data_IF_129130994372
#
_entry.id   IF_129130994372
#
_cell.length_a   1.000
_cell.length_b   1.000
_cell.length_c   1.000
_cell.angle_alpha   90.00
_cell.angle_beta   90.00
_cell.angle_gamma   90.00
#
_symmetry.space_group_name_H-M   'P 1'
#
loop_
_entity.id
_entity.type
_entity.pdbx_description
1 polymer ?
#
# COMPACT_ATOMS: atom_id res chain seq x y z
N UNK A 1 3.82 4.92 4.79
CA UNK A 1 3.21 3.65 5.38
C UNK A 1 1.92 4.05 6.33
N UNK A 2 0.74 4.11 6.68
CA UNK A 2 0.20 4.49 7.60
C UNK A 2 -0.61 3.26 8.33
N UNK A 3 -1.15 2.94 9.84
CA UNK A 3 -2.06 1.86 10.00
C UNK A 3 -3.31 2.82 10.20
N UNK A 4 -4.59 2.09 9.67
CA UNK A 4 -5.77 2.08 9.81
C UNK A 4 -6.46 1.34 9.58
N UNK A 5 -7.83 1.47 10.18
CA UNK A 5 -8.91 0.26 10.54
C UNK A 5 -8.15 -0.72 11.02
N UNK A 6 -6.99 -0.88 11.99
CA UNK A 6 -6.65 -1.65 12.96
C UNK A 6 -5.41 -2.81 11.70
N UNK A 7 -5.39 -2.42 10.51
CA UNK A 7 -4.50 -2.85 9.78
C UNK A 7 -3.26 -1.89 8.62
N UNK A 8 -2.10 -2.41 8.72
CA UNK A 8 -1.14 -1.47 7.41
C UNK A 8 -1.88 -1.29 6.22
N UNK A 9 -1.78 0.26 5.58
CA UNK A 9 -1.75 0.83 4.17
C UNK A 9 -0.72 1.12 3.55
N UNK A 10 -0.64 0.48 2.47
CA UNK A 10 0.75 0.73 1.66
C UNK A 10 -0.13 1.53 0.92
N UNK A 11 -0.02 3.20 0.74
CA UNK A 11 0.20 4.60 0.22
C UNK A 11 0.99 3.99 -1.24
N UNK A 12 0.15 4.07 -2.27
CA UNK A 12 1.05 4.02 -3.85
C UNK A 12 0.76 5.11 -4.42
N UNK A 13 1.70 5.55 -5.56
CA UNK A 13 2.70 4.74 -6.13
C UNK A 13 4.24 4.78 -5.15
N UNK A 14 3.96 5.79 -4.01
CA UNK A 14 5.43 6.21 -3.85
C UNK A 14 6.36 4.62 -2.59
N UNK A 15 5.52 3.62 -2.00
CA UNK A 15 5.87 3.01 -1.37
C UNK A 15 6.74 1.93 -2.45
N UNK A 16 6.33 1.88 -3.55
CA UNK A 16 6.76 0.91 -5.07
C UNK A 16 7.88 1.40 -5.30
N UNK A 17 7.51 2.76 -5.52
CA UNK A 17 8.80 3.32 -6.17
C UNK A 17 10.25 3.22 -5.31
N UNK A 18 9.38 3.36 -3.92
CA UNK A 18 10.94 3.32 -3.08
C UNK A 18 11.74 2.05 -2.95
N UNK A 19 10.84 1.18 -2.97
CA UNK A 19 11.22 -0.47 -3.01
C UNK A 19 12.11 -0.39 -4.45
N UNK A 20 11.55 -0.16 -5.43
CA UNK A 20 11.81 -0.51 -6.89
C UNK A 20 13.66 0.35 -6.79
N UNK A 21 13.97 1.14 -5.99
CA UNK A 21 15.28 1.99 -6.09
C UNK A 21 16.43 1.03 -4.89
N UNK A 22 15.61 0.95 -3.87
CA UNK A 22 16.25 -0.26 -3.17
C UNK A 22 17.14 -1.99 -3.10
N UNK A 23 16.12 -2.10 -4.40
CA UNK A 23 16.43 -3.09 -5.06
C UNK A 23 16.55 -3.12 -6.45
N UNK A 24 17.81 -2.50 -7.24
CA UNK A 24 18.52 -2.50 -8.33
C UNK A 24 17.94 -4.01 -9.44
N UNK A 25 17.93 -5.16 -8.93
CA UNK A 25 17.42 -6.29 -9.22
C UNK A 25 16.06 -5.82 -10.48
N UNK A 26 15.22 -5.44 -9.14
CA UNK A 26 13.73 -5.19 -9.73
C UNK A 26 13.56 -4.60 -11.04
N UNK A 27 14.99 -3.58 -11.53
CA UNK A 27 14.72 -2.82 -13.11
C UNK A 27 14.87 -3.85 -14.52
N UNK A 28 15.87 -4.91 -14.09
CA UNK A 28 15.80 -5.93 -14.85
C UNK A 28 14.88 -6.81 -14.96
N UNK A 29 14.50 -7.13 -14.22
CA UNK A 29 12.63 -7.86 -13.62
C UNK A 29 11.67 -6.95 -15.14
N UNK A 30 11.65 -6.02 -14.40
CA UNK A 30 10.64 -5.31 -15.18
C UNK A 30 11.03 -4.69 -16.40
N UNK A 31 12.09 -4.31 -16.73
CA UNK A 31 12.80 -4.70 -18.12
C UNK A 31 12.13 -5.61 -18.88
N UNK A 32 12.09 -7.05 -18.63
CA UNK A 32 11.72 -8.35 -19.40
C UNK A 32 10.20 -8.26 -19.05
N UNK A 33 9.51 -7.68 -18.77
CA UNK A 33 8.03 -7.37 -18.61
C UNK A 33 7.50 -6.20 -19.05
N UNK A 34 8.39 -6.05 -19.82
CA UNK A 34 8.19 -4.13 -20.85
C UNK A 34 7.30 -3.12 -19.21
N UNK A 35 7.48 -3.08 -17.97
CA UNK A 35 7.14 -2.28 -17.26
C UNK A 35 8.44 -1.41 -16.41
N UNK A 36 7.79 0.05 -15.49
CA UNK A 36 8.38 0.42 -14.82
C UNK A 36 8.74 -0.48 -13.47
N UNK A 37 9.33 -0.08 -13.03
CA UNK A 37 10.50 -0.75 -11.68
C UNK A 37 9.22 -0.86 -10.83
N UNK A 38 8.63 -0.05 -10.68
CA UNK A 38 7.45 0.51 -9.19
C UNK A 38 6.58 -0.29 -9.77
N UNK A 39 5.98 -0.11 -11.54
CA UNK A 39 4.48 -1.30 -11.72
C UNK A 39 4.81 -2.65 -11.51
N UNK A 40 6.00 -3.32 -12.05
CA UNK A 40 6.30 -4.41 -12.08
C UNK A 40 6.40 -4.77 -10.13
N UNK A 41 7.06 -4.00 -10.15
CA UNK A 41 6.49 -4.27 -7.86
C UNK A 41 5.31 -4.42 -7.57
N UNK A 42 4.62 -3.51 -7.80
CA UNK A 42 3.01 -3.52 -7.90
C UNK A 42 2.21 -4.75 -8.28
N UNK A 43 2.46 -4.88 -9.53
CA UNK A 43 1.40 -5.93 -9.99
C UNK A 43 2.11 -7.37 -9.08
N UNK A 44 3.52 -7.35 -9.02
CA UNK A 44 3.94 -8.74 -8.23
C UNK A 44 3.39 -8.61 -6.93
N UNK A 45 2.87 -7.52 -6.23
CA UNK A 45 2.53 -7.88 -5.02
C UNK A 45 1.48 -8.21 -5.00
N UNK A 46 0.27 -7.75 -5.85
CA UNK A 46 -1.27 -7.69 -6.11
C UNK A 46 -1.39 -9.22 -6.68
N UNK A 47 -0.56 -9.74 -7.01
CA UNK A 47 -0.38 -11.59 -7.22
C UNK A 47 -0.11 -12.16 -5.88
N UNK A 48 0.68 -11.67 -5.04
CA UNK A 48 0.69 -12.22 -3.57
C UNK A 48 -0.56 -12.52 -2.78
N UNK A 49 -1.61 -11.46 -3.17
CA UNK A 49 -2.85 -11.71 -2.96
C UNK A 49 -3.04 -11.43 -1.14
N UNK A 50 -1.91 -10.52 -1.21
CA UNK A 50 -2.01 -10.50 0.81
C UNK A 50 -2.63 -8.96 0.99
N UNK A 51 -3.08 -8.66 0.35
CA UNK A 51 -3.98 -7.16 0.19
C UNK A 51 -5.58 -7.42 0.20
N UNK A 52 -6.22 -6.51 1.03
CA UNK A 52 -7.24 -6.68 1.03
C UNK A 52 -8.36 -6.45 -0.15
N UNK A 53 -8.91 -6.81 -0.70
CA UNK A 53 -10.25 -6.22 -1.83
C UNK A 53 -11.64 -5.99 -1.76
N UNK A 54 -12.18 -4.62 -2.01
CA UNK A 54 -13.45 -4.42 -1.70
C UNK A 54 -14.09 -5.39 -2.59
N UNK A 55 -15.57 -4.90 -2.38
CA UNK A 55 -16.77 -5.71 -2.52
C UNK A 55 -16.92 -5.71 -3.90
N UNK A 56 -16.72 -4.58 -4.26
CA UNK A 56 -16.47 -4.39 -5.98
C UNK A 56 -15.33 -5.13 -6.97
N UNK A 57 -14.23 -6.01 -6.32
CA UNK A 57 -13.48 -6.58 -6.94
C UNK A 57 -12.15 -6.10 -6.85
N UNK A 58 -12.09 -4.25 -6.61
CA UNK A 58 -10.96 -3.71 -6.81
C UNK A 58 -10.08 -4.12 -5.48
N UNK A 59 -8.93 -3.56 -5.97
CA UNK A 59 -7.78 -3.63 -4.99
C UNK A 59 -7.47 -2.21 -4.38
N UNK A 60 -7.30 -1.30 -4.88
CA UNK A 60 -7.19 -0.05 -4.66
C UNK A 60 -7.68 0.51 -3.66
N UNK A 61 -8.00 1.21 -2.37
CA UNK A 61 -8.37 1.45 -1.41
C UNK A 61 -8.37 3.24 -1.57
N UNK A 62 -9.61 4.09 -1.10
CA UNK A 62 -8.77 5.61 -0.98
C UNK A 62 -9.09 5.69 0.24
N UNK A 63 -8.32 6.16 1.04
CA UNK A 63 -7.99 6.80 2.00
C UNK A 63 -8.21 8.64 2.13
N UNK A 64 -8.75 8.94 3.58
CA UNK A 64 -8.64 10.78 3.19
C UNK A 64 -7.68 11.05 4.45
N UNK A 65 -6.76 11.91 4.29
CA UNK A 65 -5.76 12.30 5.57
C UNK A 65 -6.07 13.77 5.53
N UNK A 66 -6.55 13.97 6.91
CA UNK A 66 -7.24 15.24 7.41
C UNK A 66 -5.43 16.30 7.72
N UNK A 67 -5.56 17.13 6.99
CA UNK A 67 -4.53 17.87 7.37
C UNK A 67 -4.95 19.34 8.09
N UNK A 68 -4.66 20.61 9.07
CA UNK A 68 -5.16 21.13 9.55
C UNK A 68 -5.98 22.25 8.76
N UNK A 69 -5.91 22.04 7.96
CA UNK A 69 -6.58 23.19 6.63
C UNK A 69 -7.04 22.46 5.30
N UNK A 70 -6.32 21.37 4.84
CA UNK A 70 -7.30 20.93 3.93
C UNK A 70 -7.12 19.16 4.07
N UNK A 71 -8.21 18.45 3.92
CA UNK A 71 -8.47 16.97 3.33
C UNK A 71 -7.84 16.73 1.74
N UNK A 72 -6.91 15.81 2.34
CA UNK A 72 -6.59 15.30 0.79
C UNK A 72 -6.83 13.63 0.50
N UNK A 73 -7.04 13.47 -0.14
CA UNK A 73 -7.43 11.88 -0.98
C UNK A 73 -6.29 11.11 -1.22
N UNK A 74 -5.90 9.79 -0.86
CA UNK A 74 -4.53 9.02 -0.75
C UNK A 74 -5.10 8.24 -1.27
N UNK A 75 -4.30 6.86 -2.23
CA UNK A 75 -4.88 5.83 -3.10
C UNK A 75 -3.87 5.20 -2.38
N UNK A 76 -4.02 3.33 -1.85
CA UNK A 76 -3.41 2.35 -1.89
C UNK A 76 -3.74 1.35 -1.28
N UNK A 77 -3.22 0.12 -0.87
CA UNK A 77 -4.04 -1.26 -0.63
C UNK A 77 -3.41 -0.88 0.87
N UNK A 78 -5.04 -2.14 1.37
CA UNK A 78 -5.02 -2.50 2.71
C UNK A 78 -4.54 -3.42 2.97
N UNK A 79 -3.74 -4.20 3.68
CA UNK A 79 -3.10 -5.76 4.30
C UNK A 79 -4.44 -6.18 5.27
N UNK A 80 -4.65 -7.69 4.83
CA UNK A 80 -5.86 -8.69 4.94
C UNK A 80 -5.22 -8.49 6.25
N UNK A 81 -4.30 -8.81 7.12
CA UNK A 81 -3.79 -9.14 7.96
C UNK A 81 -2.46 -7.92 8.73
N UNK A 82 -2.43 -7.38 9.92
CA UNK A 82 -1.60 -6.50 10.29
C UNK A 82 -0.30 -6.95 10.59
N UNK A 83 -0.58 -8.51 10.77
CA UNK A 83 0.77 -9.76 11.21
C UNK A 83 1.45 -10.06 9.90
N UNK A 84 1.51 -9.97 8.31
CA UNK A 84 1.66 -9.56 7.47
C UNK A 84 3.18 -8.69 7.44
N UNK A 85 3.28 -7.41 8.09
CA UNK A 85 3.92 -6.51 8.29
C UNK A 85 4.57 -6.51 9.75
N UNK A 86 3.71 -6.70 10.86
CA UNK A 86 4.09 -6.45 11.91
C UNK A 86 4.30 -7.61 12.91
N UNK A 87 4.90 -8.09 13.56
CA UNK A 87 4.71 -8.78 15.16
C UNK A 87 3.70 -8.67 15.54
N UNK A 88 2.68 -9.82 16.01
CA UNK A 88 1.68 -8.91 16.61
C UNK A 88 1.17 -8.76 17.71
N UNK A 89 2.37 -8.29 18.31
CA UNK A 89 2.66 -7.66 19.36
C UNK A 89 2.80 -6.21 19.45
N UNK A 90 3.47 -5.73 18.07
CA UNK A 90 3.69 -4.45 17.66
C UNK A 90 2.83 -3.57 16.60
N UNK A 91 1.70 -3.84 16.15
CA UNK A 91 0.91 -3.06 15.61
C UNK A 91 0.83 -1.74 15.99
N UNK A 92 1.19 -0.74 15.15
CA UNK A 92 1.11 0.40 15.67
C UNK A 92 -0.32 0.80 15.60
N UNK A 93 -0.47 1.83 16.68
CA UNK A 93 -2.02 2.36 16.51
C UNK A 93 -2.42 3.10 15.46
N UNK A 94 -3.22 3.02 15.06
CA UNK A 94 -3.94 3.96 13.95
C UNK A 94 -3.90 5.47 13.89
N UNK A 95 -3.46 5.43 12.69
CA UNK A 95 -3.38 7.09 12.41
C UNK A 95 -4.67 8.03 12.44
N UNK A 96 -5.10 8.79 13.40
CA UNK A 96 -5.76 9.61 14.29
C UNK A 96 -6.51 10.32 12.76
N UNK A 97 -5.64 10.90 12.00
CA UNK A 97 -5.64 11.88 10.78
C UNK A 97 -5.84 10.72 9.38
N UNK A 98 -5.81 9.75 9.81
CA UNK A 98 -5.94 8.86 8.34
C UNK A 98 -7.54 8.23 8.49
N UNK A 99 -8.46 8.44 7.45
CA UNK A 99 -9.35 7.77 7.43
C UNK A 99 -9.88 6.93 5.65
N UNK A 100 -10.59 5.48 5.87
CA UNK A 100 -10.59 4.99 4.83
C UNK A 100 -12.43 5.72 4.25
N UNK A 101 -12.01 5.98 2.87
CA UNK A 101 -13.35 6.62 2.30
C UNK A 101 -14.04 5.25 1.92
N UNK A 102 -15.29 5.54 1.87
CA UNK A 102 -15.82 4.32 1.58
C UNK A 102 -16.51 4.53 0.12
#
# INVERSE_FOLDING_TARGET
>A
MHTVANTAYLVSPGVFQRYAQEYPQVARLAKDAQLDGWQWVQKRFEQLRLHRKQANGLNIWTCEIAGPCKTRRVHGYLLSTPASLFSEADVPINNPYLKLAE
#
